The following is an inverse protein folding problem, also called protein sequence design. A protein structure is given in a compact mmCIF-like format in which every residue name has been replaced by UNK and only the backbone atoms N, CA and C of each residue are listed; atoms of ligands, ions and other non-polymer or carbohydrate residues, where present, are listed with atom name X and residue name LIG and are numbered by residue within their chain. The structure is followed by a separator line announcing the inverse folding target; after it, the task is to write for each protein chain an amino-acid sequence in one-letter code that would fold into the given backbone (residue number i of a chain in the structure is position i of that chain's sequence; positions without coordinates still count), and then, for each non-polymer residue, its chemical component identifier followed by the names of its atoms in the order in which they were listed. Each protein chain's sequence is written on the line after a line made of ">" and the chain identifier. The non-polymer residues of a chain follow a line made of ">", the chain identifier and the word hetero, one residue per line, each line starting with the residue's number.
data_IF_773700018845
#
_entry.id   IF_773700018845
#
_cell.length_a   1.000
_cell.length_b   1.000
_cell.length_c   1.000
_cell.angle_alpha   90.00
_cell.angle_beta   90.00
_cell.angle_gamma   90.00
#
_symmetry.space_group_name_H-M   'P 1'
#
loop_
_entity.id
_entity.type
_entity.pdbx_description
1 polymer ?
#
# COMPACT_ATOMS: atom_id res chain seq x y z
N UNK A 1 27.33 -7.43 20.20
CA UNK A 1 25.99 -6.92 19.26
C UNK A 1 26.44 -7.77 18.28
N UNK A 2 25.37 -8.07 17.52
CA UNK A 2 25.47 -8.85 16.12
C UNK A 2 24.39 -8.43 15.39
N UNK A 3 25.13 -7.97 13.84
CA UNK A 3 24.41 -6.96 13.07
C UNK A 3 24.14 -8.12 11.75
N UNK A 4 22.93 -7.64 11.71
CA UNK A 4 22.18 -7.82 10.15
C UNK A 4 22.31 -6.60 9.26
N UNK A 5 22.33 -6.95 8.17
CA UNK A 5 22.24 -5.68 7.14
C UNK A 5 20.58 -5.99 6.30
N UNK A 6 20.15 -5.16 5.62
CA UNK A 6 19.02 -5.77 5.00
C UNK A 6 18.86 -4.77 3.85
N UNK A 7 19.39 -5.25 2.37
CA UNK A 7 18.71 -4.34 1.42
C UNK A 7 17.26 -4.60 0.82
N UNK A 8 16.37 -4.08 0.90
CA UNK A 8 14.80 -4.10 0.62
C UNK A 8 15.05 -4.13 -1.39
N UNK A 9 15.57 -3.04 -1.85
CA UNK A 9 15.72 -2.44 -2.91
C UNK A 9 16.56 -3.89 -3.97
N UNK A 10 17.35 -4.58 -3.23
CA UNK A 10 17.98 -5.63 -4.15
C UNK A 10 17.92 -6.83 -3.37
N UNK A 11 16.90 -6.81 -2.30
CA UNK A 11 16.02 -8.14 -1.55
C UNK A 11 17.07 -9.21 -1.03
N UNK A 12 18.30 -8.44 -0.80
CA UNK A 12 19.34 -9.23 0.21
C UNK A 12 19.22 -9.41 1.88
N UNK A 13 19.20 -9.87 2.57
CA UNK A 13 19.92 -10.37 3.73
C UNK A 13 21.17 -10.78 4.23
N UNK A 14 22.18 -9.66 4.13
CA UNK A 14 23.08 -9.71 4.70
C UNK A 14 24.49 -10.14 6.30
N UNK A 15 24.14 -11.39 6.34
CA UNK A 15 24.75 -11.91 7.96
C UNK A 15 25.90 -11.53 8.26
N UNK A 16 25.75 -11.39 9.72
CA UNK A 16 27.33 -10.73 10.46
C UNK A 16 28.49 -11.72 9.90
N UNK A 17 28.67 -12.47 9.51
CA UNK A 17 29.57 -13.47 8.57
C UNK A 17 30.14 -13.39 7.26
N UNK A 18 29.15 -12.46 6.57
CA UNK A 18 29.34 -11.47 5.29
C UNK A 18 28.35 -12.39 4.52
N UNK A 19 28.07 -13.56 4.72
CA UNK A 19 27.08 -14.11 3.61
C UNK A 19 25.91 -13.43 3.26
N UNK A 20 25.21 -13.26 2.36
CA UNK A 20 23.88 -12.30 1.50
C UNK A 20 23.16 -13.54 0.96
N UNK A 21 21.93 -13.52 1.65
CA UNK A 21 20.60 -14.52 1.02
C UNK A 21 19.74 -13.85 0.74
N UNK A 22 18.74 -13.95 -0.81
CA UNK A 22 17.99 -12.99 -1.55
C UNK A 22 16.77 -13.77 -0.61
N UNK A 23 15.56 -12.58 -0.87
CA UNK A 23 14.61 -13.20 -0.50
C UNK A 23 13.13 -12.45 -1.33
N UNK A 24 11.93 -13.07 -1.67
CA UNK A 24 11.17 -12.61 -2.04
C UNK A 24 9.73 -11.44 -1.42
N UNK A 25 9.62 -10.94 -2.21
CA UNK A 25 8.59 -9.80 -1.87
C UNK A 25 7.61 -9.28 -2.83
N UNK A 26 6.55 -9.48 -2.82
CA UNK A 26 5.65 -8.55 -3.29
C UNK A 26 5.69 -7.55 -3.78
N UNK A 27 5.35 -6.99 -5.05
CA UNK A 27 5.67 -5.18 -5.81
C UNK A 27 5.27 -4.22 -4.91
N UNK A 28 3.65 -4.78 -4.08
CA UNK A 28 3.52 -3.90 -3.06
C UNK A 28 4.17 -3.53 -1.73
N UNK A 29 4.40 -4.99 -1.37
CA UNK A 29 5.24 -4.85 -0.14
C UNK A 29 6.64 -4.12 -0.55
N UNK A 30 7.20 -4.51 -1.38
CA UNK A 30 8.27 -3.90 -1.43
C UNK A 30 8.23 -2.08 -1.77
N UNK A 31 7.33 -1.90 -2.35
CA UNK A 31 7.26 -0.51 -2.46
C UNK A 31 7.28 -0.03 -1.22
N UNK A 32 6.07 -0.82 -0.36
CA UNK A 32 5.57 -0.11 1.18
C UNK A 32 6.74 -0.46 1.78
N UNK A 33 7.53 -0.66 1.66
CA UNK A 33 8.91 -0.84 3.05
C UNK A 33 10.10 0.40 2.44
N UNK A 34 9.77 0.44 0.99
CA UNK A 34 10.73 1.73 0.27
C UNK A 34 10.09 3.08 0.49
N UNK A 35 9.00 3.28 0.53
CA UNK A 35 7.95 4.64 0.22
C UNK A 35 7.90 5.09 2.26
N UNK A 36 7.72 3.98 3.13
CA UNK A 36 7.16 4.16 4.17
C UNK A 36 5.85 4.15 4.27
N UNK A 37 5.18 3.28 3.55
CA UNK A 37 4.17 3.38 3.36
C UNK A 37 2.94 2.38 4.41
N UNK A 38 1.92 2.38 5.10
CA UNK A 38 1.71 1.64 5.87
C UNK A 38 0.12 1.14 4.61
N UNK A 39 -0.59 0.30 5.31
CA UNK A 39 -2.35 0.05 4.63
C UNK A 39 -3.27 1.30 4.58
N UNK A 40 -2.56 2.08 5.35
CA UNK A 40 -3.89 3.25 4.86
C UNK A 40 -3.28 4.01 3.82
N UNK A 41 -1.82 4.57 3.77
CA UNK A 41 -0.92 5.11 2.67
C UNK A 41 -1.63 4.36 1.27
N UNK A 42 -1.35 2.54 0.91
CA UNK A 42 -1.68 1.98 -0.03
C UNK A 42 -3.41 2.20 -0.57
N UNK A 43 -4.25 2.28 0.78
CA UNK A 43 -5.53 2.63 0.29
C UNK A 43 -5.73 4.27 0.02
N UNK A 44 -4.81 5.09 0.27
CA UNK A 44 -4.98 6.39 -0.28
C UNK A 44 -4.21 7.11 -1.47
N UNK A 45 -3.63 5.53 -2.19
CA UNK A 45 -3.39 5.75 -3.77
C UNK A 45 -4.74 5.43 -4.31
N UNK A 46 -5.34 4.87 -4.03
CA UNK A 46 -7.00 4.48 -4.64
C UNK A 46 -7.58 5.51 -4.27
N UNK A 47 -7.79 6.44 -3.55
CA UNK A 47 -8.60 7.92 -3.85
C UNK A 47 -8.92 8.18 -4.96
N UNK A 48 -8.24 8.29 -5.90
CA UNK A 48 -8.71 9.02 -7.34
C UNK A 48 -9.63 7.82 -7.77
N UNK A 49 -9.59 6.77 -7.85
CA UNK A 49 -10.17 5.58 -8.17
C UNK A 49 -11.53 5.66 -7.81
N UNK A 50 -11.33 5.52 -6.61
CA UNK A 50 -12.58 5.70 -5.28
C UNK A 50 -13.53 6.75 -5.53
N UNK A 51 -13.13 8.02 -5.61
CA UNK A 51 -13.97 9.43 -6.05
C UNK A 51 -14.37 8.92 -7.46
N UNK A 52 -13.68 8.43 -8.59
CA UNK A 52 -14.12 8.34 -10.01
C UNK A 52 -15.99 7.32 -9.71
N UNK A 53 -15.08 5.88 -9.16
CA UNK A 53 -16.54 5.12 -8.63
C UNK A 53 -17.73 6.04 -7.72
N UNK A 54 -17.72 6.54 -7.07
CA UNK A 54 -18.18 7.65 -6.63
C UNK A 54 -19.12 8.42 -7.10
N UNK A 55 -18.33 9.42 -7.97
CA UNK A 55 -18.92 10.04 -8.79
C UNK A 55 -20.45 9.64 -10.21
N UNK A 56 -19.69 8.38 -10.84
CA UNK A 56 -20.47 7.67 -11.33
C UNK A 56 -21.32 7.00 -11.07
N UNK A 57 -21.50 6.30 -9.22
CA UNK A 57 -22.40 5.90 -8.83
C UNK A 57 -23.87 6.89 -8.15
N UNK A 58 -23.37 8.22 -8.06
CA UNK A 58 -24.35 8.80 -7.64
C UNK A 58 -24.55 9.17 -8.86
N UNK A 59 -24.56 9.21 -10.00
CA UNK A 59 -25.34 9.68 -11.11
C UNK A 59 -26.18 8.44 -11.37
N UNK A 60 -25.54 7.36 -11.18
CA UNK A 60 -26.56 5.92 -11.62
C UNK A 60 -27.67 5.60 -10.34
N UNK A 61 -27.35 5.73 -9.25
CA UNK A 61 -28.21 4.96 -8.17
C UNK A 61 -28.23 6.56 -6.91
N UNK A 62 -29.11 7.49 -7.50
CA UNK A 62 -29.16 9.04 -6.55
C UNK A 62 -29.42 8.54 -5.17
N UNK A 63 -30.31 7.37 -4.99
CA UNK A 63 -31.47 6.72 -3.74
C UNK A 63 -30.74 6.13 -2.80
N UNK A 64 -29.28 5.44 -2.98
CA UNK A 64 -28.14 5.36 -2.17
C UNK A 64 -27.55 6.39 -1.57
N UNK A 65 -27.19 7.90 -2.00
CA UNK A 65 -26.76 8.80 -1.18
C UNK A 65 -27.77 9.79 -1.28
N UNK A 66 -28.62 9.59 -1.31
CA UNK A 66 -30.13 10.67 -0.95
C UNK A 66 -30.51 10.38 0.91
N UNK A 67 -29.93 9.14 0.83
CA UNK A 67 -30.39 8.69 3.02
C UNK A 67 -29.84 9.84 3.95
N UNK A 68 -29.00 10.82 3.46
CA UNK A 68 -28.42 11.68 4.88
C UNK A 68 -29.25 12.85 4.73
N UNK A 69 -30.11 13.58 3.58
CA UNK A 69 -30.63 14.53 4.20
C UNK A 69 -31.85 14.34 4.45
N UNK A 70 -32.46 14.16 5.88
CA UNK A 70 -33.50 13.71 6.26
C UNK A 70 -33.99 15.17 6.98
N UNK A 71 -34.61 16.09 6.78
CA UNK A 71 -34.96 17.69 7.85
C UNK A 71 -35.73 17.42 8.81
#
# INVERSE_FOLDING_TARGET
>A
NTQFQVDVAARTLTTPSGRSITFDLTPDRQTALLEGLDDIGQTMKEDAETAAFQDKDRTARPWIYELGTID
#
